data_IF_282600656524
#
_entry.id   IF_282600656524
#
_cell.length_a   1.000
_cell.length_b   1.000
_cell.length_c   1.000
_cell.angle_alpha   90.00
_cell.angle_beta   90.00
_cell.angle_gamma   90.00
#
_symmetry.space_group_name_H-M   'P 1'
#
loop_
_entity.id
_entity.type
_entity.pdbx_description
1 polymer ?
#
# COMPACT_ATOMS: atom_id res chain seq x y z
N UNK A 1 13.25 43.55 -36.86
CA UNK A 1 13.79 43.59 -35.73
C UNK A 1 14.21 41.78 -35.48
N UNK A 2 15.45 41.17 -36.09
CA UNK A 2 16.19 40.08 -36.07
C UNK A 2 15.76 39.20 -34.89
N UNK A 3 15.63 37.68 -34.52
CA UNK A 3 15.74 37.42 -33.36
C UNK A 3 16.96 36.98 -33.04
N UNK A 4 18.05 37.00 -33.79
CA UNK A 4 19.53 36.57 -33.41
C UNK A 4 20.23 37.32 -32.39
N UNK A 5 19.69 38.41 -31.87
CA UNK A 5 20.59 38.96 -30.34
C UNK A 5 20.34 39.07 -29.30
N UNK A 6 19.50 37.54 -29.15
CA UNK A 6 19.20 37.07 -27.57
C UNK A 6 19.98 36.07 -27.55
N UNK A 7 20.87 35.62 -28.48
CA UNK A 7 21.47 33.87 -27.87
C UNK A 7 22.95 34.25 -26.75
N UNK A 8 23.87 35.33 -26.86
CA UNK A 8 24.95 35.40 -26.39
C UNK A 8 25.22 36.41 -25.18
N UNK A 9 24.20 36.88 -24.32
CA UNK A 9 24.24 37.29 -23.03
C UNK A 9 23.96 36.35 -21.47
N UNK A 10 22.98 35.10 -22.01
CA UNK A 10 21.95 34.95 -20.37
C UNK A 10 22.86 33.53 -19.62
N UNK A 11 23.65 32.52 -20.45
CA UNK A 11 24.00 31.29 -20.18
C UNK A 11 25.31 31.69 -19.36
N UNK A 12 25.96 32.45 -19.39
CA UNK A 12 27.64 32.56 -18.93
C UNK A 12 27.16 33.44 -17.55
N UNK A 13 26.59 34.29 -17.23
CA UNK A 13 26.20 34.55 -15.65
C UNK A 13 25.15 33.64 -14.67
N UNK A 14 24.25 32.63 -15.62
CA UNK A 14 23.25 31.89 -14.83
C UNK A 14 24.34 30.68 -14.35
N UNK A 15 25.51 29.92 -15.09
CA UNK A 15 26.19 28.70 -14.61
C UNK A 15 27.12 29.45 -13.92
N UNK A 16 27.73 30.82 -13.61
CA UNK A 16 28.71 31.24 -12.80
C UNK A 16 27.78 31.02 -11.18
N UNK A 17 26.71 31.64 -11.26
CA UNK A 17 25.57 31.25 -10.34
C UNK A 17 25.12 30.19 -9.41
N UNK A 18 25.27 29.20 -10.26
CA UNK A 18 24.43 27.97 -10.05
C UNK A 18 26.32 27.28 -9.78
N UNK A 19 26.90 27.26 -10.12
CA UNK A 19 28.59 27.19 -9.25
C UNK A 19 28.67 27.77 -8.10
N UNK A 20 28.54 28.80 -7.70
CA UNK A 20 28.38 29.44 -6.40
C UNK A 20 27.67 29.41 -5.54
N UNK A 21 26.75 28.67 -5.67
CA UNK A 21 25.42 28.12 -5.03
C UNK A 21 26.13 26.43 -4.46
N UNK A 22 26.29 25.74 -5.40
CA UNK A 22 27.14 24.58 -5.52
C UNK A 22 28.54 24.51 -4.24
N UNK A 23 29.23 25.23 -5.10
CA UNK A 23 29.94 25.29 -4.02
C UNK A 23 30.29 25.85 -2.47
N UNK A 24 29.12 26.87 -1.95
CA UNK A 24 28.68 26.92 -0.85
C UNK A 24 27.97 26.20 -0.16
N UNK A 25 27.26 25.15 -1.35
CA UNK A 25 26.37 23.99 -0.35
C UNK A 25 27.52 22.95 -0.13
N UNK A 26 28.31 22.75 -1.12
CA UNK A 26 29.39 22.25 -0.71
C UNK A 26 30.51 22.42 0.69
N UNK A 27 30.75 23.22 0.89
CA UNK A 27 31.27 24.11 2.02
C UNK A 27 30.65 24.00 3.20
N UNK A 28 29.21 24.27 3.25
CA UNK A 28 28.13 24.31 4.15
C UNK A 28 28.05 22.40 4.29
N UNK A 29 28.14 21.48 3.30
CA UNK A 29 28.57 20.07 4.21
C UNK A 29 29.40 19.83 4.53
N UNK A 30 30.59 20.68 4.21
CA UNK A 30 31.61 20.26 5.14
C UNK A 30 31.81 20.39 6.48
N UNK A 31 31.05 21.59 6.43
CA UNK A 31 31.38 22.40 7.81
C UNK A 31 30.32 21.28 9.03
N UNK A 32 29.55 20.94 9.07
CA UNK A 32 28.90 20.01 10.11
C UNK A 32 29.16 18.59 10.00
N UNK A 33 30.07 18.33 11.02
CA UNK A 33 30.51 16.69 11.36
C UNK A 33 29.48 16.22 12.10
N UNK A 34 28.80 15.87 10.90
CA UNK A 34 27.52 14.51 11.68
C UNK A 34 28.46 13.58 11.94
N UNK A 35 28.54 12.94 12.78
CA UNK A 35 29.02 11.95 13.55
C UNK A 35 28.15 12.04 14.86
N UNK A 36 26.91 12.19 14.32
CA UNK A 36 26.15 11.17 15.12
C UNK A 36 26.16 10.24 15.35
N UNK A 37 27.01 9.55 16.33
CA UNK A 37 27.26 8.44 16.94
C UNK A 37 25.62 7.89 17.41
N UNK A 38 24.96 6.93 16.13
CA UNK A 38 23.49 6.11 16.92
C UNK A 38 24.00 5.63 18.36
N UNK A 39 22.73 6.31 18.98
CA UNK A 39 22.93 6.29 20.38
C UNK A 39 22.95 4.74 20.12
N UNK A 40 23.34 4.34 21.87
CA UNK A 40 23.24 2.35 21.51
C UNK A 40 21.97 2.46 22.20
N UNK A 41 21.21 2.22 21.30
CA UNK A 41 19.83 1.55 21.49
C UNK A 41 19.70 1.01 22.99
N UNK A 42 19.06 2.15 23.96
CA UNK A 42 18.98 1.35 24.91
C UNK A 42 17.79 -0.20 25.02
N UNK A 43 18.12 -0.93 25.97
CA UNK A 43 16.95 -1.90 26.03
C UNK A 43 15.07 -1.49 26.64
N UNK A 44 14.67 0.12 25.94
CA UNK A 44 13.64 0.54 25.86
C UNK A 44 12.60 -0.06 24.78
N UNK A 45 13.58 -0.10 23.65
CA UNK A 45 12.87 -0.52 22.80
C UNK A 45 11.98 -2.26 22.23
N UNK A 46 11.90 -2.78 23.02
CA UNK A 46 11.25 -4.03 23.45
C UNK A 46 9.92 -4.10 25.04
N UNK A 47 8.97 -3.67 24.56
CA UNK A 47 7.73 -3.50 25.45
C UNK A 47 7.60 -4.39 26.53
N UNK A 48 7.55 -4.78 27.74
CA UNK A 48 7.22 -5.47 28.25
C UNK A 48 6.05 -6.75 27.96
N UNK A 49 6.92 -7.94 28.09
CA UNK A 49 5.92 -9.21 27.64
C UNK A 49 4.37 -9.41 28.26
N UNK A 50 3.57 -9.24 27.44
CA UNK A 50 2.01 -9.44 28.50
C UNK A 50 1.86 -10.36 29.12
N UNK A 51 2.37 -11.65 28.61
CA UNK A 51 1.96 -12.56 29.08
C UNK A 51 3.26 -13.76 28.77
N UNK A 52 3.69 -14.40 29.58
CA UNK A 52 4.35 -15.75 29.82
C UNK A 52 4.20 -16.92 28.20
N UNK A 53 5.38 -17.16 27.46
CA UNK A 53 5.47 -18.22 26.28
C UNK A 53 6.73 -19.13 27.00
N UNK A 54 6.16 -20.24 26.31
CA UNK A 54 7.43 -21.34 26.70
C UNK A 54 7.65 -21.47 25.23
N UNK A 55 8.85 -21.39 24.96
CA UNK A 55 9.55 -21.73 23.34
C UNK A 55 10.53 -22.81 22.99
N UNK A 56 10.02 -23.26 22.56
CA UNK A 56 10.79 -24.71 21.50
C UNK A 56 11.72 -24.29 20.47
N UNK A 57 13.13 -24.39 20.65
CA UNK A 57 14.33 -24.38 19.81
C UNK A 57 14.23 -25.17 18.64
N UNK A 58 13.79 -26.95 18.81
CA UNK A 58 14.10 -27.82 17.77
C UNK A 58 13.14 -27.03 16.64
N UNK A 59 12.21 -26.39 16.84
CA UNK A 59 11.08 -25.95 15.52
C UNK A 59 11.95 -25.06 14.89
N UNK A 60 13.35 -24.58 15.24
CA UNK A 60 14.57 -23.61 14.13
C UNK A 60 14.75 -24.54 13.33
N UNK A 61 14.74 -26.15 13.28
CA UNK A 61 14.60 -26.72 11.87
C UNK A 61 13.82 -27.04 10.72
N UNK A 62 12.25 -26.90 11.26
CA UNK A 62 11.28 -25.99 10.38
C UNK A 62 11.61 -24.94 9.55
N UNK A 63 12.51 -24.11 9.87
CA UNK A 63 13.01 -22.96 8.76
C UNK A 63 13.95 -23.15 7.69
N UNK A 64 13.97 -22.60 6.73
CA UNK A 64 14.48 -22.87 5.42
C UNK A 64 16.33 -22.43 6.12
N UNK A 65 17.04 -22.21 5.39
CA UNK A 65 18.07 -21.26 5.46
C UNK A 65 17.99 -19.95 4.75
N UNK A 66 16.97 -20.27 3.66
CA UNK A 66 16.70 -18.28 3.40
C UNK A 66 15.92 -18.12 4.34
N UNK A 67 14.68 -18.51 4.99
CA UNK A 67 14.28 -17.98 6.10
C UNK A 67 14.66 -17.56 6.80
N UNK A 68 16.08 -18.16 7.64
CA UNK A 68 16.55 -18.00 8.70
C UNK A 68 17.35 -16.83 8.53
N UNK A 69 17.99 -16.41 7.11
CA UNK A 69 18.75 -15.08 6.75
C UNK A 69 17.56 -14.35 6.73
N UNK A 70 16.52 -14.22 6.18
CA UNK A 70 15.40 -13.39 6.05
C UNK A 70 15.41 -13.08 7.56
N UNK A 71 14.81 -13.73 8.34
CA UNK A 71 14.74 -13.43 9.67
C UNK A 71 15.80 -11.88 10.55
N UNK A 72 17.39 -13.13 10.36
CA UNK A 72 18.30 -12.18 10.83
C UNK A 72 18.61 -11.18 10.37
N UNK A 73 18.18 -10.65 8.57
CA UNK A 73 18.41 -9.61 8.06
C UNK A 73 17.01 -8.06 8.54
N UNK A 74 16.13 -8.63 8.76
CA UNK A 74 15.31 -7.46 9.15
C UNK A 74 14.25 -8.00 10.28
N UNK A 75 14.22 -8.89 10.88
CA UNK A 75 13.00 -9.12 12.16
C UNK A 75 13.49 -8.85 13.17
N UNK A 76 15.00 -10.07 12.94
CA UNK A 76 15.03 -10.12 14.89
C UNK A 76 15.85 -8.42 15.63
N UNK A 77 15.03 -8.64 16.95
CA UNK A 77 16.17 -7.97 17.91
C UNK A 77 17.50 -8.24 18.19
N UNK A 78 18.60 -7.17 18.49
CA UNK A 78 19.55 -7.70 18.79
C UNK A 78 19.65 -8.49 19.80
N UNK A 79 20.57 -9.70 19.96
CA UNK A 79 20.45 -10.77 20.74
C UNK A 79 18.89 -11.91 20.54
N UNK A 80 18.03 -11.50 19.88
CA UNK A 80 16.76 -11.86 19.63
C UNK A 80 17.01 -13.86 19.16
N UNK A 81 16.08 -15.13 19.60
CA UNK A 81 16.32 -16.12 18.54
C UNK A 81 15.12 -16.39 17.97
N UNK A 82 15.23 -16.63 16.97
CA UNK A 82 13.87 -16.70 15.96
C UNK A 82 12.54 -17.00 16.94
N UNK A 83 12.78 -18.32 18.14
CA UNK A 83 11.61 -18.21 19.27
C UNK A 83 11.54 -17.59 19.70
N UNK A 84 12.11 -16.78 20.19
CA UNK A 84 11.98 -14.93 20.62
C UNK A 84 11.06 -14.69 20.22
N UNK A 85 11.38 -14.20 18.52
CA UNK A 85 10.54 -13.02 17.80
C UNK A 85 9.18 -14.00 17.99
N UNK A 86 8.95 -15.25 17.56
CA UNK A 86 8.07 -15.50 17.84
C UNK A 86 6.87 -15.62 18.80
N UNK A 87 7.84 -15.61 20.19
CA UNK A 87 7.02 -15.38 21.50
C UNK A 87 6.48 -14.32 21.71
N UNK A 88 7.43 -13.13 21.19
CA UNK A 88 7.48 -11.56 21.45
C UNK A 88 6.04 -11.16 20.86
N UNK A 89 5.94 -11.59 19.45
CA UNK A 89 4.61 -11.19 18.70
C UNK A 89 3.73 -11.74 19.47
N UNK A 90 3.40 -12.90 19.64
CA UNK A 90 2.52 -13.84 20.17
C UNK A 90 1.58 -13.59 21.53
N UNK A 91 2.38 -13.01 22.85
CA UNK A 91 2.76 -12.60 23.30
C UNK A 91 2.06 -10.91 23.52
N UNK A 92 2.49 -10.06 22.61
CA UNK A 92 2.05 -8.78 22.42
C UNK A 92 0.36 -8.63 22.10
N UNK A 93 -0.13 -9.79 21.36
CA UNK A 93 -1.27 -9.65 20.65
C UNK A 93 -2.50 -10.75 20.88
N UNK A 94 -2.14 -10.95 22.24
CA UNK A 94 -2.76 -12.53 22.72
C UNK A 94 -4.20 -11.46 23.94
N UNK A 95 -5.15 -12.30 24.15
CA UNK A 95 -5.87 -11.95 25.29
C UNK A 95 -5.44 -12.45 26.75
N UNK A 96 -5.10 -13.91 26.71
CA UNK A 96 -4.23 -14.22 27.80
C UNK A 96 -3.12 -15.12 27.77
N UNK A 97 -2.12 -15.75 28.96
CA UNK A 97 -1.35 -16.65 28.81
C UNK A 97 -1.56 -18.18 27.71
N UNK A 98 -2.92 -18.76 27.67
CA UNK A 98 -3.07 -19.84 26.87
C UNK A 98 -3.31 -19.15 25.64
N UNK A 99 -4.14 -18.54 25.20
CA UNK A 99 -4.10 -17.79 23.84
C UNK A 99 -2.49 -16.98 23.16
N UNK A 100 -1.94 -16.90 24.66
CA UNK A 100 0.01 -16.30 23.73
C UNK A 100 0.52 -17.45 23.15
N UNK A 101 0.38 -18.70 24.18
CA UNK A 101 1.03 -19.74 24.07
C UNK A 101 0.40 -20.60 22.45
N UNK A 102 -0.85 -20.74 22.52
CA UNK A 102 -1.32 -21.11 21.15
C UNK A 102 -0.50 -20.75 19.77
N UNK A 103 -1.06 -19.11 20.27
CA UNK A 103 -0.79 -18.33 18.88
C UNK A 103 1.02 -18.13 18.81
N UNK A 104 2.06 -18.40 19.67
CA UNK A 104 2.99 -19.10 19.65
C UNK A 104 3.29 -20.39 18.66
N UNK A 105 2.53 -21.04 18.95
CA UNK A 105 2.77 -22.96 18.45
C UNK A 105 2.15 -22.70 17.34
N UNK A 106 0.90 -22.24 16.87
CA UNK A 106 1.01 -21.88 15.46
C UNK A 106 2.09 -21.46 14.70
N UNK A 107 2.51 -20.11 15.52
CA UNK A 107 3.52 -19.32 14.30
C UNK A 107 4.95 -20.30 14.25
N UNK A 108 5.39 -20.46 15.22
CA UNK A 108 6.57 -21.61 15.12
C UNK A 108 6.50 -22.76 14.93
N UNK A 109 5.05 -23.48 14.73
CA UNK A 109 4.96 -24.36 13.59
C UNK A 109 4.76 -24.17 12.01
N UNK A 110 4.69 -22.70 11.66
CA UNK A 110 4.73 -22.69 10.01
C UNK A 110 3.06 -23.02 10.08
N UNK A 111 2.16 -22.82 10.45
CA UNK A 111 0.94 -23.28 10.52
C UNK A 111 0.32 -21.79 9.88
N UNK A 112 0.77 -20.71 10.33
CA UNK A 112 0.38 -19.28 10.69
C UNK A 112 1.31 -18.10 10.41
N UNK A 113 1.33 -17.22 9.38
CA UNK A 113 2.79 -16.41 9.44
C UNK A 113 2.12 -15.02 9.75
N UNK A 114 2.35 -14.25 10.61
CA UNK A 114 2.03 -12.78 10.39
C UNK A 114 2.35 -11.96 9.31
N UNK A 115 2.06 -10.83 9.06
CA UNK A 115 2.40 -10.43 7.85
C UNK A 115 4.18 -9.57 8.68
N UNK A 116 4.59 -9.00 7.30
CA UNK A 116 6.31 -8.10 8.10
C UNK A 116 5.99 -7.03 9.24
N UNK A 117 4.78 -6.00 8.75
CA UNK A 117 5.46 -5.11 10.39
C UNK A 117 4.60 -5.70 11.69
N UNK A 118 3.86 -6.61 11.23
CA UNK A 118 3.37 -7.82 12.18
C UNK A 118 4.36 -8.20 13.15
N UNK A 119 4.84 -8.95 12.61
CA UNK A 119 6.20 -9.68 13.14
C UNK A 119 7.61 -8.94 13.10
N UNK A 120 7.68 -7.70 12.58
CA UNK A 120 9.03 -6.99 12.87
C UNK A 120 8.99 -6.31 13.76
N UNK A 121 7.51 -5.37 14.05
CA UNK A 121 7.41 -4.36 15.23
C UNK A 121 6.20 -4.89 16.43
N UNK A 122 5.64 -5.96 16.01
CA UNK A 122 5.08 -6.45 17.09
C UNK A 122 5.78 -6.82 18.84
N UNK A 123 5.05 -6.03 19.47
CA UNK A 123 5.23 -6.35 20.67
C UNK A 123 6.95 -5.13 21.23
N UNK A 124 7.31 -4.11 19.98
CA UNK A 124 8.19 -3.54 19.75
C UNK A 124 7.52 -1.85 20.10
N UNK A 125 8.73 -0.73 20.37
CA UNK A 125 7.92 0.42 20.45
C UNK A 125 8.96 1.40 18.98
N UNK A 126 9.34 0.35 17.93
CA UNK A 126 10.02 0.66 16.55
C UNK A 126 9.44 0.74 15.09
N UNK A 127 7.61 0.26 15.57
CA UNK A 127 7.41 0.80 14.12
C UNK A 127 5.54 0.48 14.84
N UNK A 128 4.33 0.98 13.59
CA UNK A 128 3.15 0.13 13.94
C UNK A 128 3.11 -1.25 12.85
N UNK A 129 2.32 -1.79 13.22
CA UNK A 129 1.79 -3.38 12.86
C UNK A 129 1.12 -3.77 11.47
N UNK A 130 1.10 -2.25 10.94
CA UNK A 130 0.18 -2.28 9.51
C UNK A 130 0.80 -2.06 8.43
N UNK A 131 0.84 -3.10 7.50
CA UNK A 131 1.46 -2.85 6.12
C UNK A 131 0.65 -2.14 4.94
N UNK A 132 -0.94 -2.01 5.23
CA UNK A 132 -1.49 -1.51 3.77
C UNK A 132 -2.66 -0.53 4.25
N UNK A 133 -2.55 0.95 3.59
CA UNK A 133 -3.39 2.20 3.53
C UNK A 133 -3.71 2.21 2.25
N UNK A 134 -5.07 2.92 2.59
CA UNK A 134 -5.44 3.51 1.50
C UNK A 134 -6.62 4.68 1.38
N UNK A 135 -6.34 5.75 0.69
CA UNK A 135 -6.45 6.92 0.55
C UNK A 135 -7.28 7.59 -0.34
N UNK A 136 -7.99 8.50 -0.14
CA UNK A 136 -8.32 9.70 -1.60
C UNK A 136 -7.71 10.77 -1.90
N UNK A 137 -8.04 11.51 -3.13
CA UNK A 137 -7.37 13.13 -2.78
C UNK A 137 -8.71 13.70 -3.44
N UNK A 138 -9.00 14.68 -2.52
CA UNK A 138 -10.03 15.91 -2.64
C UNK A 138 -9.82 16.24 -3.98
N UNK A 139 -10.39 17.12 -4.44
CA UNK A 139 -10.32 17.55 -5.86
C UNK A 139 -9.89 18.77 -5.36
N UNK A 140 -8.96 19.62 -4.58
CA UNK A 140 -8.54 20.81 -4.11
C UNK A 140 -6.84 20.81 -3.76
N UNK A 141 -6.12 21.93 -4.12
CA UNK A 141 -4.52 21.95 -3.81
C UNK A 141 -4.57 21.58 -2.29
N UNK A 142 -5.48 21.60 -1.35
CA UNK A 142 -5.37 21.46 0.67
C UNK A 142 -5.43 19.75 0.22
N UNK A 143 -6.66 19.56 -0.37
CA UNK A 143 -6.74 18.10 -0.55
C UNK A 143 -5.21 17.07 -1.00
N UNK A 144 -4.86 17.38 -2.37
CA UNK A 144 -4.24 17.08 -2.80
C UNK A 144 -2.67 17.60 -1.45
N UNK A 145 -2.28 18.31 -0.72
CA UNK A 145 -1.43 18.87 -0.06
C UNK A 145 -1.34 18.21 1.36
N UNK A 146 -2.71 17.60 2.02
CA UNK A 146 -3.04 17.02 2.96
C UNK A 146 -2.42 15.40 2.88
N UNK A 147 -3.14 14.94 1.54
CA UNK A 147 -2.81 13.63 1.08
C UNK A 147 -1.34 13.34 1.01
N UNK A 148 -0.63 13.95 0.32
CA UNK A 148 0.62 14.15 0.44
C UNK A 148 1.46 13.75 1.75
N UNK A 149 1.11 14.70 2.52
CA UNK A 149 1.45 14.44 4.29
C UNK A 149 1.62 13.31 5.01
N UNK A 150 -0.15 13.11 4.70
CA UNK A 150 -0.81 11.47 4.97
C UNK A 150 0.40 10.79 4.56
N UNK A 151 0.14 10.49 3.30
CA UNK A 151 1.61 9.88 3.02
C UNK A 151 2.92 9.46 3.02
N UNK A 152 3.58 10.39 3.44
CA UNK A 152 4.97 10.71 4.01
C UNK A 152 4.61 10.07 5.37
N UNK A 153 3.85 10.02 6.21
CA UNK A 153 3.59 9.65 7.70
C UNK A 153 3.15 7.98 7.47
N UNK A 154 2.57 7.38 6.64
CA UNK A 154 2.61 6.44 6.73
C UNK A 154 3.43 5.35 6.23
N UNK A 155 4.02 6.05 4.83
CA UNK A 155 5.61 5.31 4.15
C UNK A 155 6.64 5.47 5.69
N UNK A 156 6.63 6.75 6.24
CA UNK A 156 7.57 6.34 7.61
C UNK A 156 7.47 5.50 8.71
N UNK A 157 6.27 4.85 8.84
CA UNK A 157 5.74 3.76 9.38
C UNK A 157 5.94 2.59 8.81
N UNK A 158 6.28 2.78 7.75
CA UNK A 158 6.16 1.30 6.62
C UNK A 158 5.08 0.51 6.20
N UNK A 159 4.08 1.44 6.18
CA UNK A 159 3.04 1.17 5.29
C UNK A 159 3.19 1.36 3.94
N UNK A 160 2.43 0.56 3.62
CA UNK A 160 2.14 0.49 1.67
C UNK A 160 1.06 0.76 1.34
N UNK A 161 1.32 1.56 0.35
CA UNK A 161 -0.30 2.98 0.07
C UNK A 161 -0.66 2.83 -1.16
N UNK A 162 -2.30 2.81 -0.80
CA UNK A 162 -2.93 3.00 -2.81
C UNK A 162 -3.81 3.88 -2.63
N UNK A 163 -3.52 5.16 -3.73
CA UNK A 163 -4.36 6.32 -3.43
C UNK A 163 -5.08 6.67 -4.68
N UNK A 164 -6.32 7.16 -4.57
CA UNK A 164 -7.28 7.81 -5.38
C UNK A 164 -7.04 8.66 -6.23
N UNK A 165 -6.86 8.58 -7.12
CA UNK A 165 -6.75 10.18 -7.68
C UNK A 165 -7.83 10.82 -8.64
N UNK A 166 -8.81 9.86 -9.14
CA UNK A 166 -10.10 9.50 -9.66
C UNK A 166 -10.92 10.76 -9.42
N UNK A 167 -10.83 11.57 -8.37
CA UNK A 167 -11.91 12.78 -8.19
C UNK A 167 -11.21 13.99 -8.17
N UNK A 168 -9.63 14.19 -8.49
CA UNK A 168 -9.20 15.32 -9.20
C UNK A 168 -9.43 15.88 -10.60
N UNK A 169 -9.64 16.57 -11.08
CA UNK A 169 -10.07 17.55 -12.42
C UNK A 169 -8.95 17.08 -13.15
N UNK A 170 -9.24 17.10 -14.11
CA UNK A 170 -8.06 16.34 -15.63
C UNK A 170 -7.70 17.68 -15.84
N UNK A 171 -6.63 17.89 -17.13
CA UNK A 171 -5.85 18.54 -17.55
C UNK A 171 -6.57 19.93 -18.18
N UNK A 172 -6.28 21.02 -17.77
CA UNK A 172 -7.01 22.35 -18.50
C UNK A 172 -8.62 22.81 -18.14
N UNK A 173 -8.75 22.72 -16.87
CA UNK A 173 -9.98 22.17 -16.36
C UNK A 173 -9.89 24.05 -15.47
N UNK A 174 -10.88 24.75 -15.23
CA UNK A 174 -10.59 25.99 -14.74
C UNK A 174 -10.45 25.55 -13.26
N UNK A 175 -9.80 26.49 -12.13
CA UNK A 175 -9.07 26.92 -11.34
C UNK A 175 -9.45 27.53 -10.77
N UNK A 176 -10.08 28.19 -10.29
CA UNK A 176 -9.95 29.48 -9.67
C UNK A 176 -10.94 30.50 -10.70
N UNK A 177 -10.51 31.71 -10.54
CA UNK A 177 -11.41 32.93 -11.33
C UNK A 177 -10.30 33.02 -13.21
N UNK A 178 -8.94 32.55 -12.87
CA UNK A 178 -8.19 33.07 -14.03
C UNK A 178 -7.38 31.63 -14.46
N UNK A 179 -7.23 30.56 -14.01
CA UNK A 179 -6.10 29.82 -14.18
C UNK A 179 -7.07 28.58 -14.75
N UNK A 180 -5.77 27.46 -15.08
CA UNK A 180 -6.63 25.90 -15.65
C UNK A 180 -5.50 25.05 -14.87
N UNK A 181 -5.89 23.82 -14.39
CA UNK A 181 -4.98 23.13 -14.25
C UNK A 181 -4.16 22.23 -15.28
N UNK A 182 -2.91 21.98 -14.59
CA UNK A 182 -2.15 20.97 -15.40
C UNK A 182 -2.41 19.64 -15.16
N UNK A 183 -3.35 19.25 -14.81
CA UNK A 183 -3.97 18.15 -14.70
C UNK A 183 -3.25 17.14 -13.35
N UNK A 184 -3.50 15.82 -13.44
CA UNK A 184 -2.97 14.87 -12.27
C UNK A 184 -1.47 14.48 -11.98
N UNK A 185 -1.02 14.54 -13.36
CA UNK A 185 0.24 13.77 -13.47
C UNK A 185 1.27 14.32 -12.54
N UNK A 186 1.69 16.13 -12.65
CA UNK A 186 2.45 16.70 -11.69
C UNK A 186 2.25 16.31 -10.50
N UNK A 187 1.27 15.93 -10.18
CA UNK A 187 1.09 15.90 -8.67
C UNK A 187 1.48 14.67 -8.26
N UNK A 188 0.88 13.52 -9.20
CA UNK A 188 1.56 11.87 -8.97
C UNK A 188 2.70 12.21 -8.95
N UNK A 189 3.47 12.46 -9.77
CA UNK A 189 4.71 12.64 -9.33
C UNK A 189 5.72 13.51 -8.26
N UNK A 190 5.28 14.34 -7.91
CA UNK A 190 5.66 15.13 -6.74
C UNK A 190 5.32 13.71 -5.57
N UNK A 191 4.24 13.02 -5.23
CA UNK A 191 4.06 11.60 -4.57
C UNK A 191 5.16 10.21 -4.94
N UNK A 192 5.45 10.21 -6.43
CA UNK A 192 6.73 9.55 -6.84
C UNK A 192 7.82 9.31 -6.17
N UNK A 193 8.32 11.25 -5.56
CA UNK A 193 9.29 11.40 -5.30
C UNK A 193 9.34 11.34 -3.84
N UNK A 194 8.41 12.07 -3.42
CA UNK A 194 7.95 11.86 -2.05
C UNK A 194 8.23 10.11 -1.09
N UNK A 195 7.67 8.87 -2.29
CA UNK A 195 7.53 8.09 -1.73
C UNK A 195 8.88 7.11 -1.82
N UNK A 196 9.64 7.76 -3.05
CA UNK A 196 11.10 6.87 -3.03
C UNK A 196 12.17 7.82 -1.82
N UNK A 197 11.56 8.40 -1.02
CA UNK A 197 12.80 9.68 -0.37
C UNK A 197 11.86 9.20 1.09
N UNK A 198 11.30 8.68 1.40
CA UNK A 198 10.62 8.07 3.04
C UNK A 198 11.08 6.60 2.59
N UNK A 199 11.11 6.56 3.74
CA UNK A 199 11.72 4.57 4.53
C UNK A 199 11.11 4.56 5.91
N UNK A 200 10.78 3.22 6.46
CA UNK A 200 10.93 3.01 7.56
C UNK A 200 12.66 2.50 8.25
N UNK A 201 13.51 3.39 8.20
CA UNK A 201 15.22 3.12 8.28
C UNK A 201 15.45 2.00 7.02
N UNK A 202 16.51 0.72 7.61
CA UNK A 202 16.09 0.09 6.32
C UNK A 202 15.27 -1.36 6.39
N UNK A 203 14.27 -1.50 7.18
CA UNK A 203 13.47 -2.35 7.31
C UNK A 203 12.61 -2.18 5.87
N UNK A 204 11.52 -1.03 5.98
CA UNK A 204 10.67 -0.92 4.47
C UNK A 204 10.97 0.30 3.71
N UNK A 205 11.44 0.15 2.66
CA UNK A 205 11.35 1.59 2.01
C UNK A 205 9.72 1.99 1.19
N UNK A 206 9.27 2.84 1.09
CA UNK A 206 8.44 3.74 0.94
C UNK A 206 7.75 2.97 -0.35
N UNK A 207 6.52 2.35 -0.60
CA UNK A 207 6.22 2.02 -1.77
C UNK A 207 4.64 2.15 -2.01
N UNK A 208 4.29 3.09 -2.75
CA UNK A 208 2.25 3.58 -3.34
C UNK A 208 2.35 2.84 -4.94
N UNK A 209 1.10 3.00 -4.96
CA UNK A 209 0.19 2.63 -5.78
C UNK A 209 -0.54 4.15 -6.21
N UNK A 210 -1.09 4.60 -7.58
CA UNK A 210 -2.13 5.12 -7.72
C UNK A 210 -3.28 4.72 -8.62
N UNK A 211 -4.29 5.01 -8.63
CA UNK A 211 -5.81 4.59 -8.86
C UNK A 211 -6.11 5.72 -9.79
N UNK A 212 -6.90 5.16 -10.80
CA UNK A 212 -7.36 6.42 -11.65
C UNK A 212 -8.54 5.38 -12.53
N UNK A 213 -10.21 6.09 -12.66
CA UNK A 213 -10.94 5.74 -13.53
C UNK A 213 -10.62 5.61 -14.83
N UNK A 214 -11.24 5.09 -15.47
CA UNK A 214 -10.94 4.58 -16.84
C UNK A 214 -11.55 5.49 -17.64
N UNK A 215 -12.73 6.30 -17.32
CA UNK A 215 -13.32 6.99 -18.00
C UNK A 215 -12.44 8.37 -17.22
N UNK A 216 -11.29 8.69 -16.61
CA UNK A 216 -11.15 9.62 -16.42
C UNK A 216 -10.65 10.40 -17.70
N UNK A 217 -9.97 11.62 -18.24
CA UNK A 217 -9.49 12.75 -19.09
C UNK A 217 -8.26 12.32 -19.11
N UNK A 218 -7.35 12.34 -18.20
CA UNK A 218 -5.73 11.78 -18.43
C UNK A 218 -5.81 10.66 -18.45
N UNK A 219 -6.81 9.35 -18.75
CA UNK A 219 -6.44 8.10 -18.41
C UNK A 219 -5.26 8.04 -19.17
N UNK A 220 -5.53 8.14 -20.71
CA UNK A 220 -3.76 7.84 -21.09
C UNK A 220 -2.87 7.73 -21.33
N UNK A 221 -2.62 9.57 -20.63
CA UNK A 221 -1.03 9.39 -20.46
C UNK A 221 -1.30 9.02 -18.99
N UNK A 222 -1.74 8.44 -18.16
CA UNK A 222 -1.94 7.73 -16.81
C UNK A 222 -1.32 6.47 -17.08
N UNK A 223 -1.64 5.81 -17.95
CA UNK A 223 -1.60 4.47 -18.51
C UNK A 223 0.28 4.65 -18.81
N UNK A 224 0.70 5.61 -19.18
CA UNK A 224 2.17 6.17 -20.06
C UNK A 224 3.16 7.02 -18.42
N UNK A 225 2.60 6.66 -17.28
CA UNK A 225 3.41 7.55 -16.58
C UNK A 225 4.77 6.20 -16.03
N UNK A 226 4.93 5.12 -16.03
CA UNK A 226 5.81 4.26 -16.17
C UNK A 226 7.16 4.35 -17.40
N UNK A 227 6.62 4.47 -18.87
CA UNK A 227 7.55 4.74 -19.68
C UNK A 227 8.70 5.37 -19.47
N UNK A 228 9.79 5.07 -19.55
CA UNK A 228 11.02 5.28 -19.51
C UNK A 228 11.38 6.80 -20.22
N UNK A 229 10.79 6.70 -21.85
CA UNK A 229 10.58 7.73 -22.94
C UNK A 229 9.69 8.92 -22.64
N UNK A 230 10.35 9.97 -23.14
CA UNK A 230 9.25 11.21 -23.37
C UNK A 230 9.26 11.89 -22.07
N UNK A 231 8.75 13.05 -22.22
CA UNK A 231 8.75 14.21 -20.64
C UNK A 231 8.85 13.49 -19.39
N UNK A 232 9.83 13.80 -18.84
CA UNK A 232 10.14 13.01 -17.72
C UNK A 232 9.38 13.81 -16.30
N UNK A 233 8.49 14.84 -16.63
CA UNK A 233 8.10 15.77 -15.54
C UNK A 233 6.39 15.08 -15.41
N UNK A 234 6.27 14.08 -16.76
CA UNK A 234 5.08 13.43 -16.82
C UNK A 234 5.54 12.18 -16.60
N UNK A 235 5.99 11.77 -15.83
CA UNK A 235 6.29 10.23 -15.16
C UNK A 235 6.14 10.30 -14.01
N UNK A 236 5.95 9.19 -13.50
CA UNK A 236 6.27 8.41 -11.97
C UNK A 236 6.82 6.76 -12.08
N UNK A 237 8.26 6.90 -12.18
CA UNK A 237 8.75 5.72 -12.16
C UNK A 237 9.04 4.99 -11.11
N UNK A 238 8.89 5.06 -10.01
CA UNK A 238 8.77 4.69 -9.21
C UNK A 238 7.44 3.88 -8.23
N UNK A 239 5.95 4.92 -8.78
CA UNK A 239 4.99 4.31 -8.22
C UNK A 239 4.03 3.32 -9.44
N UNK A 240 3.34 2.27 -8.46
CA UNK A 240 2.57 1.73 -9.37
C UNK A 240 1.04 2.00 -9.51
N UNK A 241 0.93 1.79 -10.45
CA UNK A 241 -0.69 2.30 -10.80
C UNK A 241 -1.62 0.98 -11.06
N UNK A 242 -3.12 1.45 -11.28
CA UNK A 242 -3.99 0.85 -11.22
C UNK A 242 -5.52 1.49 -12.17
N UNK A 243 -6.08 0.79 -12.82
CA UNK A 243 -7.57 1.25 -13.08
C UNK A 243 -8.33 0.54 -12.66
N UNK A 244 -9.32 1.55 -12.83
CA UNK A 244 -10.44 1.02 -11.95
C UNK A 244 -11.72 1.20 -13.16
N UNK A 245 -11.83 0.11 -13.67
CA UNK A 245 -12.89 -0.47 -14.67
C UNK A 245 -14.58 -0.63 -14.18
N UNK A 246 -15.34 0.04 -15.51
CA UNK A 246 -16.30 -0.56 -14.78
C UNK A 246 -17.48 -1.45 -15.68
N UNK A 247 -18.30 -2.03 -15.52
CA UNK A 247 -19.52 -2.83 -16.65
C UNK A 247 -19.11 -2.28 -17.37
N UNK A 248 -20.15 -1.18 -17.83
CA UNK A 248 -20.45 0.12 -19.01
C UNK A 248 -19.13 -0.04 -19.89
N UNK A 249 -17.67 -0.04 -19.57
CA UNK A 249 -16.81 0.32 -20.03
C UNK A 249 -16.65 -1.25 -20.83
N UNK A 250 -16.74 -2.62 -20.07
CA UNK A 250 -16.62 -3.70 -20.56
C UNK A 250 -17.65 -3.87 -21.53
N UNK A 251 -18.92 -3.32 -21.79
CA UNK A 251 -19.47 -3.72 -22.43
C UNK A 251 -19.77 -2.75 -23.41
N UNK A 252 -19.00 -1.28 -23.88
CA UNK A 252 -18.61 -0.66 -24.56
C UNK A 252 -17.23 -1.19 -25.94
N UNK A 253 -16.43 -2.00 -24.63
CA UNK A 253 -15.16 -2.51 -25.43
C UNK A 253 -15.57 -4.01 -26.08
N UNK A 254 -17.01 -4.53 -25.57
CA UNK A 254 -17.35 -5.66 -26.61
C UNK A 254 -18.10 -5.47 -27.32
N UNK A 255 -19.02 -4.18 -27.54
CA UNK A 255 -19.75 -3.83 -28.82
C UNK A 255 -18.90 -2.74 -29.68
N UNK A 256 -17.75 -2.50 -29.27
CA UNK A 256 -16.49 -1.68 -30.32
C UNK A 256 -17.42 -0.39 -30.10
N UNK A 257 -17.77 0.55 -29.12
CA UNK A 257 -18.40 1.38 -28.86
C UNK A 257 -17.28 2.42 -28.44
N UNK A 258 -17.64 4.03 -28.97
CA UNK A 258 -17.08 5.07 -28.40
C UNK A 258 -17.47 5.33 -26.84
N UNK A 259 -16.31 5.57 -26.38
CA UNK A 259 -16.19 5.58 -24.64
C UNK A 259 -15.84 7.02 -24.18
N UNK A 260 -16.89 7.97 -23.52
CA UNK A 260 -16.76 8.92 -22.91
C UNK A 260 -15.76 9.27 -21.79
N UNK A 261 -15.11 10.26 -22.08
CA UNK A 261 -13.86 10.79 -21.35
C UNK A 261 -14.49 11.66 -20.30
N UNK A 262 -14.55 11.83 -19.00
CA UNK A 262 -15.67 13.05 -18.59
C UNK A 262 -14.63 13.62 -16.64
N UNK A 263 -15.01 14.34 -16.79
CA UNK A 263 -14.59 15.76 -15.74
C UNK A 263 -15.24 14.74 -14.27
N UNK A 264 -14.13 14.34 -13.61
CA UNK A 264 -14.42 14.23 -11.89
C UNK A 264 -15.63 15.05 -11.41
N UNK A 265 -15.52 16.06 -11.77
CA UNK A 265 -15.93 17.14 -11.00
C UNK A 265 -17.50 17.48 -11.14
N UNK A 266 -17.78 17.60 -12.56
CA UNK A 266 -19.07 17.63 -13.15
C UNK A 266 -19.98 16.70 -13.69
N UNK A 267 -19.55 15.83 -14.19
CA UNK A 267 -19.51 14.65 -14.83
C UNK A 267 -19.33 15.10 -16.86
N UNK A 268 -19.61 15.99 -17.05
CA UNK A 268 -19.03 16.81 -18.21
C UNK A 268 -18.22 16.30 -19.00
N UNK A 269 -18.21 16.14 -20.19
CA UNK A 269 -17.44 15.16 -21.24
C UNK A 269 -16.54 16.01 -21.84
N UNK A 270 -15.04 15.72 -21.80
CA UNK A 270 -14.11 15.87 -21.55
C UNK A 270 -13.15 15.55 -23.07
N UNK A 271 -13.72 14.36 -23.72
CA UNK A 271 -12.87 14.19 -24.73
C UNK A 271 -14.02 12.50 -25.15
N UNK A 272 -13.65 11.66 -26.34
CA UNK A 272 -14.37 10.31 -26.59
C UNK A 272 -12.95 9.55 -27.25
N UNK A 273 -12.85 8.24 -26.59
CA UNK A 273 -11.90 7.37 -27.47
C UNK A 273 -12.79 6.33 -27.81
N UNK A 274 -12.25 5.43 -28.34
CA UNK A 274 -12.49 3.91 -29.26
C UNK A 274 -12.74 3.10 -27.74
N UNK A 275 -13.38 2.60 -27.00
CA UNK A 275 -13.16 1.71 -25.72
C UNK A 275 -12.34 0.63 -26.04
N UNK A 276 -12.50 -0.13 -27.52
CA UNK A 276 -11.65 -1.18 -27.79
C UNK A 276 -10.16 -1.20 -27.80
N UNK A 277 -9.58 0.06 -28.14
CA UNK A 277 -8.22 0.43 -28.56
C UNK A 277 -7.74 1.48 -27.30
N UNK A 278 -8.82 1.48 -25.74
CA UNK A 278 -8.39 1.79 -24.96
C UNK A 278 -8.27 0.86 -24.20
N UNK A 279 -8.51 -0.33 -23.76
CA UNK A 279 -8.54 -1.49 -23.53
C UNK A 279 -7.74 -2.39 -24.10
N UNK A 280 -7.27 -2.30 -25.57
CA UNK A 280 -6.22 -2.77 -26.23
C UNK A 280 -4.59 -2.02 -25.23
N UNK A 281 -4.69 -1.02 -25.25
CA UNK A 281 -4.19 0.06 -24.32
C UNK A 281 -3.36 -0.29 -23.43
N UNK A 282 -4.60 -0.51 -22.41
CA UNK A 282 -4.00 -1.00 -20.97
C UNK A 282 -3.30 -2.35 -21.09
N UNK A 283 -3.87 -3.49 -21.66
CA UNK A 283 -3.61 -4.66 -22.08
C UNK A 283 -1.82 -4.53 -22.50
N UNK A 284 -1.71 -3.75 -23.58
CA UNK A 284 -0.46 -3.72 -24.12
C UNK A 284 0.45 -3.16 -22.73
N UNK A 285 0.13 -2.41 -22.00
CA UNK A 285 1.26 -1.39 -21.01
C UNK A 285 0.94 -2.70 -20.59
N UNK A 286 0.57 -3.20 -19.85
CA UNK A 286 0.33 -4.60 -18.89
C UNK A 286 1.25 -5.50 -19.06
N UNK A 287 1.27 -5.95 -20.56
CA UNK A 287 2.21 -6.62 -20.83
C UNK A 287 3.93 -6.40 -20.82
N UNK A 288 3.89 -4.93 -21.63
CA UNK A 288 5.51 -4.31 -21.22
C UNK A 288 6.22 -4.19 -20.03
N UNK A 289 5.41 -3.28 -18.92
CA UNK A 289 5.33 -3.01 -18.01
C UNK A 289 5.00 -4.06 -16.63
N UNK A 290 4.40 -4.75 -16.71
CA UNK A 290 3.71 -5.88 -15.87
C UNK A 290 2.36 -4.76 -15.06
N UNK A 291 2.05 -3.58 -15.52
CA UNK A 291 1.33 -2.78 -15.06
C UNK A 291 0.15 -1.80 -16.25
N UNK A 292 -0.31 -1.19 -16.08
CA UNK A 292 -1.81 -1.19 -14.74
C UNK A 292 -1.72 -2.73 -13.61
N UNK A 293 -1.96 -2.68 -12.81
CA UNK A 293 -3.71 -3.43 -12.02
C UNK A 293 -4.65 -2.80 -12.97
N UNK A 294 -5.93 -4.01 -12.82
CA UNK A 294 -7.34 -3.65 -13.35
C UNK A 294 -8.01 -4.32 -11.72
N UNK A 295 -8.49 -3.00 -12.12
CA UNK A 295 -9.79 -3.60 -11.03
C UNK A 295 -10.99 -3.46 -11.37
N UNK A 296 -12.09 -4.41 -11.63
CA UNK A 296 -13.29 -4.52 -11.60
C UNK A 296 -14.57 -3.93 -10.91
N UNK A 297 -14.69 -2.11 -11.04
CA UNK A 297 -14.82 -1.79 -9.73
C UNK A 297 -16.50 -1.58 -9.15
N UNK A 298 -17.20 -1.80 -10.64
CA UNK A 298 -18.56 -2.45 -10.52
C UNK A 298 -18.80 -3.63 -9.33
N UNK A 299 -17.80 -4.44 -9.52
CA UNK A 299 -18.28 -6.05 -9.10
C UNK A 299 -17.47 -5.96 -7.69
N UNK A 300 -16.43 -5.33 -7.68
CA UNK A 300 -15.60 -4.71 -5.98
C UNK A 300 -17.24 -4.08 -4.90
N UNK A 301 -17.94 -3.45 -5.57
CA UNK A 301 -19.20 -2.39 -4.62
C UNK A 301 -20.23 -3.30 -4.96
N UNK A 302 -20.34 -4.31 -5.83
CA UNK A 302 -21.33 -5.14 -5.42
C UNK A 302 -20.97 -6.53 -4.53
N UNK A 303 -19.99 -6.80 -4.30
CA UNK A 303 -19.77 -7.51 -3.56
C UNK A 303 -19.37 -7.35 -1.93
N UNK A 304 -18.85 -5.73 -1.87
CA UNK A 304 -18.86 -5.00 -0.54
C UNK A 304 -19.76 -5.92 0.21
N UNK A 305 -19.40 -5.98 1.63
CA UNK A 305 -20.24 -5.84 3.06
C UNK A 305 -21.32 -5.35 2.97
N UNK A 306 -22.97 -5.94 3.09
CA UNK A 306 -24.10 -5.64 3.90
C UNK A 306 -24.26 -3.75 3.91
N UNK A 307 -23.29 -3.79 5.58
CA UNK A 307 -23.55 -3.19 6.38
C UNK A 307 -22.45 -1.44 5.44
N UNK A 308 -21.75 -1.81 4.66
CA UNK A 308 -21.29 -0.98 4.30
C UNK A 308 -22.14 -0.40 3.27
N UNK A 309 -22.51 -1.19 2.42
CA UNK A 309 -23.52 -0.47 1.53
C UNK A 309 -24.81 -0.10 1.85
N UNK A 310 -25.33 -0.80 3.17
CA UNK A 310 -26.40 0.26 3.73
C UNK A 310 -25.83 1.58 4.20
N UNK A 311 -24.89 1.62 4.17
CA UNK A 311 -24.27 3.08 4.94
C UNK A 311 -24.06 4.15 3.36
N UNK A 312 -24.31 4.08 2.26
CA UNK A 312 -23.77 4.40 1.05
C UNK A 312 -22.25 4.39 1.06
N UNK A 313 -21.53 3.49 1.85
CA UNK A 313 -19.52 3.73 1.72
C UNK A 313 -19.54 2.74 0.21
N UNK A 314 -18.52 3.91 -0.99
CA UNK A 314 -17.89 3.09 -1.86
C UNK A 314 -16.45 2.80 -1.68
N UNK A 315 -16.43 1.75 -2.77
CA UNK A 315 -14.53 1.24 -2.90
C UNK A 315 -14.27 2.37 -4.50
N UNK A 316 -13.28 3.09 -3.82
CA UNK A 316 -13.00 3.72 -5.87
C UNK A 316 -11.17 3.35 -5.99
N UNK A 317 -10.76 2.49 -4.79
CA UNK A 317 -9.10 2.50 -4.95
C UNK A 317 -8.92 0.90 -4.19
N UNK A 318 -8.00 0.19 -4.39
CA UNK A 318 -7.31 -0.54 -3.16
C UNK A 318 -5.85 -0.32 -3.00
N UNK A 319 -5.47 -1.12 -2.29
CA UNK A 319 -4.02 -1.40 -1.61
C UNK A 319 -2.91 -1.54 -2.53
N UNK A 320 -1.01 -0.77 -2.28
CA UNK A 320 -0.10 -1.07 -3.23
C UNK A 320 -0.41 -2.80 -3.94
N UNK A 321 -0.64 -3.54 -3.54
CA UNK A 321 -1.15 -4.79 -3.62
C UNK A 321 -1.93 -5.33 -4.46
N UNK A 322 -3.20 -4.62 -4.11
CA UNK A 322 -4.50 -4.77 -5.09
C UNK A 322 -4.95 -5.59 -5.04
N UNK A 323 -4.94 -6.38 -3.02
CA UNK A 323 -5.70 -7.44 -2.86
C UNK A 323 -7.09 -6.86 -1.90
N UNK A 324 -6.47 -5.06 -1.25
CA UNK A 324 -7.78 -5.08 -0.50
C UNK A 324 -8.82 -3.91 -0.92
N UNK A 325 -9.92 -4.43 -0.50
CA UNK A 325 -10.83 -3.30 -1.47
C UNK A 325 -12.30 -2.75 0.23
N UNK A 326 -11.66 -1.46 0.62
CA UNK A 326 -12.77 -0.72 1.60
C UNK A 326 -12.46 0.28 1.61
N UNK A 327 -14.01 1.40 1.69
CA UNK A 327 -14.34 2.24 1.53
C UNK A 327 -12.83 3.28 1.96
N UNK A 328 -13.12 4.49 1.39
CA UNK A 328 -12.27 5.57 1.28
C UNK A 328 -12.66 6.93 1.30
N UNK A 329 -12.23 8.36 1.62
CA UNK A 329 -12.80 9.17 1.36
C UNK A 329 -13.97 9.44 2.40
N UNK A 330 -14.87 10.61 1.67
CA UNK A 330 -15.76 11.06 3.25
C UNK A 330 -16.96 9.77 3.71
N UNK A 331 -16.97 9.36 4.70
CA UNK A 331 -18.24 9.17 4.96
C UNK A 331 -19.82 9.38 4.85
N UNK A 332 -20.56 8.55 5.76
CA UNK A 332 -21.99 9.28 5.98
C UNK A 332 -22.11 9.82 7.08
N UNK A 333 -21.34 10.27 7.99
CA UNK A 333 -21.01 11.26 8.74
C UNK A 333 -20.02 12.19 8.81
N UNK A 334 -20.06 12.74 7.30
CA UNK A 334 -19.00 13.61 6.94
C UNK A 334 -17.62 13.65 7.29
N UNK A 335 -17.50 12.46 7.79
CA UNK A 335 -15.38 12.18 8.19
C UNK A 335 -14.97 11.72 7.06
N UNK A 336 -13.56 11.63 6.80
CA UNK A 336 -12.75 11.50 6.12
C UNK A 336 -11.83 9.84 6.35
N UNK A 337 -11.93 8.84 5.37
CA UNK A 337 -11.52 7.95 5.96
C UNK A 337 -10.20 7.10 4.76
N UNK A 338 -9.13 6.99 6.00
CA UNK A 338 -7.98 6.11 4.97
C UNK A 338 -8.21 4.69 5.96
N UNK A 339 -8.54 4.09 4.72
CA UNK A 339 -8.64 2.53 4.94
C UNK A 339 -7.47 1.72 5.79
N UNK A 340 -7.43 0.94 6.43
CA UNK A 340 -6.48 0.19 7.41
C UNK A 340 -6.94 -0.62 6.74
N UNK A 341 -5.97 -1.93 6.88
CA UNK A 341 -5.74 -3.67 6.94
C UNK A 341 -4.86 -4.45 7.59
N UNK A 342 -5.12 -5.12 8.48
CA UNK A 342 -4.58 -5.86 9.16
C UNK A 342 -4.09 -7.47 8.87
N UNK A 343 -2.73 -7.72 8.08
CA UNK A 343 -2.41 -8.41 7.13
C UNK A 343 -2.14 -9.80 8.09
N UNK A 344 -2.50 -10.73 8.19
CA UNK A 344 -1.67 -12.12 8.32
C UNK A 344 -2.03 -13.95 7.04
N UNK A 345 -1.31 -14.72 6.90
CA UNK A 345 -1.81 -15.79 6.48
C UNK A 345 -1.52 -17.40 6.95
N UNK A 346 -2.94 -17.73 6.78
CA UNK A 346 -2.76 -19.59 7.14
C UNK A 346 -1.66 -20.11 5.95
N UNK A 347 -0.84 -21.15 6.64
CA UNK A 347 -0.23 -21.50 5.80
C UNK A 347 -0.87 -23.22 5.09
N UNK A 348 -1.37 -23.19 3.83
CA UNK A 348 -2.40 -24.28 3.51
C UNK A 348 -1.74 -25.67 3.18
N UNK A 349 -0.22 -25.34 3.09
CA UNK A 349 1.12 -26.34 3.15
C UNK A 349 0.65 -27.17 4.42
N UNK A 350 0.66 -26.79 5.30
CA UNK A 350 0.30 -27.74 6.95
C UNK A 350 -1.21 -27.78 7.14
N UNK A 351 -1.79 -27.89 6.21
CA UNK A 351 -3.70 -28.24 6.08
C UNK A 351 -3.74 -29.24 7.19
N UNK A 352 -3.17 -30.42 7.51
CA UNK A 352 -3.44 -31.24 7.56
C UNK A 352 -3.26 -31.39 9.17
N UNK A 353 -2.02 -30.16 9.73
CA UNK A 353 -2.07 -30.45 11.06
C UNK A 353 -2.83 -29.60 11.68
N UNK A 354 -3.13 -28.59 11.20
CA UNK A 354 -4.07 -28.02 11.67
C UNK A 354 -5.83 -27.68 11.45
N UNK A 355 -6.47 -28.42 10.33
CA UNK A 355 -7.93 -28.23 10.17
C UNK A 355 -8.98 -28.85 10.85
N UNK A 356 -8.46 -29.44 11.89
CA UNK A 356 -9.34 -30.27 13.05
C UNK A 356 -8.42 -29.61 14.45
N UNK A 357 -7.67 -28.78 14.46
CA UNK A 357 -7.83 -28.12 15.61
C UNK A 357 -8.90 -27.00 16.19
N UNK A 358 -9.61 -26.60 17.24
CA UNK A 358 -10.72 -26.75 17.73
C UNK A 358 -11.03 -24.75 17.97
N UNK A 359 -9.61 -24.33 18.22
CA UNK A 359 -9.73 -22.75 18.27
C UNK A 359 -8.88 -21.98 17.41
N UNK A 360 -8.08 -23.04 16.39
CA UNK A 360 -7.17 -22.35 15.30
C UNK A 360 -7.78 -21.38 15.04
N UNK A 361 -8.97 -20.77 14.01
CA UNK A 361 -9.16 -19.78 13.42
C UNK A 361 -9.44 -18.70 14.28
N UNK A 362 -10.45 -19.35 15.67
CA UNK A 362 -10.85 -17.93 16.87
C UNK A 362 -9.79 -17.28 16.87
N UNK A 363 -8.78 -17.97 17.43
CA UNK A 363 -7.43 -17.29 18.15
C UNK A 363 -6.76 -16.21 17.37
N UNK A 364 -6.71 -17.04 15.59
CA UNK A 364 -6.04 -15.98 14.52
C UNK A 364 -6.84 -14.71 14.59
N UNK A 365 -8.06 -14.56 14.15
CA UNK A 365 -9.20 -13.85 14.18
C UNK A 365 -8.83 -12.54 15.25
N UNK A 366 -9.08 -13.08 16.76
CA UNK A 366 -8.52 -12.28 18.07
C UNK A 366 -7.08 -11.97 17.50
N UNK A 367 -6.26 -12.74 17.88
CA UNK A 367 -4.90 -11.88 17.49
C UNK A 367 -5.10 -10.65 16.01
N UNK A 368 -5.77 -11.09 15.39
CA UNK A 368 -5.42 -9.50 14.42
C UNK A 368 -6.47 -8.44 14.92
N UNK A 369 -7.76 -8.89 15.56
CA UNK A 369 -8.24 -8.06 16.21
C UNK A 369 -7.25 -6.82 17.14
N UNK A 370 -6.39 -7.29 17.51
CA UNK A 370 -5.34 -7.39 19.13
C UNK A 370 -5.17 -6.62 18.37
N UNK A 371 -3.98 -6.48 16.93
CA UNK A 371 -2.84 -5.94 16.57
C UNK A 371 -3.54 -5.08 15.57
N UNK A 372 -4.71 -5.18 15.63
CA UNK A 372 -5.67 -3.79 15.04
C UNK A 372 -6.16 -2.59 16.17
N UNK A 373 -6.34 -3.13 17.39
CA UNK A 373 -6.63 -2.17 18.68
C UNK A 373 -5.36 -1.89 19.06
N UNK A 374 -4.12 -2.60 18.70
CA UNK A 374 -2.89 -1.91 18.85
C UNK A 374 -2.64 -0.82 18.54
N UNK A 375 -2.75 -0.62 16.89
CA UNK A 375 -2.38 0.06 15.76
C UNK A 375 -3.64 1.31 16.28
N UNK A 376 -4.71 1.19 16.98
CA UNK A 376 -5.65 2.51 17.48
C UNK A 376 -5.30 3.36 18.26
N UNK A 377 -4.85 2.24 19.17
CA UNK A 377 -4.15 3.02 20.36
C UNK A 377 -2.70 3.34 20.44
N UNK A 378 -1.89 3.86 19.89
CA UNK A 378 -0.43 4.16 19.09
C UNK A 378 -0.53 4.61 17.84
N UNK A 379 -1.49 4.83 16.91
CA UNK A 379 -1.69 5.73 15.58
C UNK A 379 -1.59 7.22 16.20
N UNK A 380 -0.55 7.53 15.72
CA UNK A 380 -0.11 9.49 15.86
C UNK A 380 -1.05 10.52 15.38
N UNK A 381 -1.13 11.49 15.85
CA UNK A 381 -2.49 12.21 15.45
C UNK A 381 -2.06 12.81 13.82
N UNK A 382 -1.04 12.70 13.67
CA UNK A 382 -0.94 12.95 11.52
C UNK A 382 -1.41 11.85 10.93
N UNK A 383 -1.85 10.44 11.74
CA UNK A 383 -2.65 9.37 10.82
C UNK A 383 -3.88 9.52 11.34
N UNK A 384 -4.66 10.33 11.59
CA UNK A 384 -6.12 10.61 12.48
C UNK A 384 -6.94 9.64 11.36
N UNK A 385 -6.99 10.27 10.15
CA UNK A 385 -8.09 9.12 9.32
C UNK A 385 -8.03 7.94 9.15
N UNK A 386 -6.39 7.44 9.14
CA UNK A 386 -6.30 5.82 9.57
C UNK A 386 -7.18 5.29 10.97
N UNK A 387 -6.83 5.74 11.97
CA UNK A 387 -7.17 5.42 13.19
C UNK A 387 -8.85 5.33 13.18
N UNK A 388 -9.05 7.01 12.83
CA UNK A 388 -11.07 6.92 12.71
C UNK A 388 -11.33 5.59 11.82
N UNK A 389 -11.20 5.36 10.90
CA UNK A 389 -11.27 4.40 9.70
C UNK A 389 -11.14 2.90 10.33
N UNK A 390 -9.63 2.29 11.04
CA UNK A 390 -9.45 1.41 11.79
C UNK A 390 -11.23 1.41 12.77
N UNK A 391 -10.98 2.16 13.77
CA UNK A 391 -11.44 1.95 15.17
C UNK A 391 -12.87 2.01 14.23
N UNK A 392 -13.66 2.00 13.12
CA UNK A 392 -15.09 2.08 12.75
C UNK A 392 -15.22 0.94 11.84
N UNK A 393 -14.20 0.24 11.31
CA UNK A 393 -14.66 -0.49 10.17
C UNK A 393 -13.96 -1.90 10.85
N UNK A 394 -12.78 -1.91 11.81
CA UNK A 394 -12.21 -3.08 12.10
C UNK A 394 -11.68 -4.14 10.99
N UNK A 395 -11.21 -4.38 10.50
CA UNK A 395 -11.42 -4.69 9.36
C UNK A 395 -9.65 -5.31 9.10
N UNK A 396 -9.97 -6.68 9.33
CA UNK A 396 -8.73 -7.74 9.38
C UNK A 396 -8.69 -8.35 7.80
N UNK A 397 -7.83 -8.49 7.60
CA UNK A 397 -7.09 -9.57 5.96
C UNK A 397 -6.68 -10.97 6.63
N UNK A 398 -7.49 -11.94 6.52
CA UNK A 398 -7.01 -13.20 6.73
C UNK A 398 -7.05 -14.06 5.14
N UNK A 399 -5.31 -14.45 4.83
CA UNK A 399 -4.85 -14.92 3.89
C UNK A 399 -4.66 -15.89 3.78
N UNK A 400 -4.65 -16.95 2.77
CA UNK A 400 -3.86 -18.36 2.35
C UNK A 400 -2.77 -18.42 1.99
N UNK A 401 -1.53 -19.15 2.44
CA UNK A 401 -0.60 -19.32 1.39
C UNK A 401 -0.30 -20.92 1.78
N UNK A 402 0.51 -21.47 0.58
CA UNK A 402 0.94 -22.94 0.39
C UNK A 402 -0.22 -23.70 -0.73
N UNK A 403 -1.61 -23.21 -1.38
CA UNK A 403 -2.38 -23.62 -1.96
C UNK A 403 -2.18 -24.77 -3.06
N UNK A 404 -1.00 -23.99 -4.00
CA UNK A 404 -0.25 -24.82 -4.76
C UNK A 404 0.21 -25.82 -4.28
N UNK A 405 0.88 -25.82 -3.06
CA UNK A 405 2.24 -27.11 -2.63
C UNK A 405 0.57 -28.22 -1.80
N UNK A 406 -0.59 -27.48 -1.35
CA UNK A 406 -1.80 -28.51 -1.25
C UNK A 406 -1.81 -29.31 -1.96
N UNK A 407 -2.01 -28.79 -3.58
CA UNK A 407 -2.81 -29.56 -4.60
C UNK A 407 -1.91 -30.10 -5.23
N UNK A 408 -0.54 -29.71 -4.87
CA UNK A 408 0.33 -30.78 -5.54
C UNK A 408 0.76 -32.01 -4.78
N UNK A 409 0.53 -31.95 -3.49
CA UNK A 409 0.69 -33.07 -2.26
C UNK A 409 -0.62 -34.32 -3.04
N UNK A 410 -1.56 -33.71 -3.25
CA UNK A 410 -2.57 -34.32 -3.80
C UNK A 410 -3.03 -34.95 -5.20
N UNK A 411 -1.90 -34.54 -6.19
CA UNK A 411 -1.86 -34.72 -7.26
C UNK A 411 -2.76 -33.98 -8.00
N UNK A 412 -3.38 -32.74 -7.72
CA UNK A 412 -4.32 -32.04 -8.13
C UNK A 412 -3.91 -30.55 -9.28
N UNK A 413 -4.32 -30.78 -10.34
CA UNK A 413 -3.76 -29.12 -11.30
C UNK A 413 -4.47 -28.53 -10.90
N UNK A 414 -3.65 -27.40 -11.00
CA UNK A 414 -4.07 -25.97 -10.22
C UNK A 414 -5.32 -25.79 -11.23
N UNK A 415 -5.65 -25.76 -12.42
CA UNK A 415 -6.46 -25.52 -13.47
C UNK A 415 -7.98 -26.57 -13.48
N UNK A 416 -7.53 -27.52 -12.83
CA UNK A 416 -8.54 -28.35 -12.19
C UNK A 416 -10.21 -28.31 -11.56
N UNK A 417 -11.00 -28.82 -12.11
CA UNK A 417 -12.55 -28.57 -11.39
C UNK A 417 -12.73 -28.97 -9.75
N UNK A 418 -11.09 -29.59 -9.29
CA UNK A 418 -11.13 -30.34 -8.21
C UNK A 418 -10.52 -29.45 -7.58
N UNK A 419 -9.67 -28.83 -8.05
CA UNK A 419 -8.61 -27.21 -7.69
C UNK A 419 -9.78 -26.26 -7.34
N UNK A 420 -10.59 -26.10 -8.24
CA UNK A 420 -11.65 -25.18 -7.56
C UNK A 420 -12.59 -25.70 -6.58
N UNK A 421 -13.26 -27.03 -6.40
CA UNK A 421 -13.60 -27.32 -5.10
C UNK A 421 -12.78 -27.08 -3.75
N UNK A 422 -11.68 -27.09 -4.16
CA UNK A 422 -11.27 -27.30 -3.05
C UNK A 422 -11.03 -25.38 -2.22
N UNK A 423 -11.68 -25.03 -3.10
CA UNK A 423 -11.48 -23.36 -2.69
C UNK A 423 -12.47 -22.88 -2.90
N UNK A 424 -13.41 -23.78 -3.06
CA UNK A 424 -14.71 -23.17 -2.40
C UNK A 424 -15.33 -23.72 -0.17
#
# INVERSE_FOLDING_TARGET
MDFRDYEQGGAGEVATVMDDVIEKMAEQAQATPVAAKAAPVTSSTVLERRFPVTTDSSRDALLTEFGKDTLNDRYLLPGESYQDLFARVAAAYSDDAAHAQRVYDYISRLWFMPATPVLSNGGTGRGLPISCYLNSVDDSLEGIVNTWNENVWLASRGGGIGTYWGNVRGIGEPVGLNGKTSGIIPFVRVMDSLTLAISQGSLRRGSAACYLDISHPEIEEFLEVRNTTGDFNRKALNLHHGVLMTDAFMEAVRNNEEWILKSPKDGSPRGKVNARSLFQKVVETRLRTGEPYIVFNDTVNRMMPKHHRDLGLKVSTSNLCSEITLPTGRDHLGNDRTAVCCLSSMNLETWDEWKDHPTFAEDIMRFLDNVLQDYIDRAPPEMARAKYSASRERSVGLGVMGFHSFLQARGIPFEGAMAKSWNL
#
